data_IF_023952435282
#
_entry.id   IF_023952435282
#
_cell.length_a   1.000
_cell.length_b   1.000
_cell.length_c   1.000
_cell.angle_alpha   90.00
_cell.angle_beta   90.00
_cell.angle_gamma   90.00
#
_symmetry.space_group_name_H-M   'P 1'
#
loop_
_entity.id
_entity.type
_entity.pdbx_description
1 polymer ?
#
# COMPACT_ATOMS: atom_id res chain seq x y z
N UNK A 1 -16.33 6.38 -4.66
CA UNK A 1 -15.71 4.99 -4.92
C UNK A 1 -14.28 4.76 -4.75
N UNK A 2 -13.77 5.90 -5.63
CA UNK A 2 -12.05 6.01 -5.60
C UNK A 2 -11.62 7.00 -4.41
N UNK A 3 -12.50 7.87 -3.88
CA UNK A 3 -11.94 8.72 -3.23
C UNK A 3 -12.24 7.97 -1.83
N UNK A 4 -12.85 7.10 -1.65
CA UNK A 4 -13.40 6.26 -0.38
C UNK A 4 -12.06 5.53 0.23
N UNK A 5 -11.45 4.59 -1.12
CA UNK A 5 -10.38 3.91 -1.24
C UNK A 5 -9.22 4.50 -0.72
N UNK A 6 -9.30 5.85 -0.99
CA UNK A 6 -7.88 7.16 -0.86
C UNK A 6 -7.92 6.84 0.58
N UNK A 7 -9.32 7.90 1.02
CA UNK A 7 -9.06 7.68 1.96
C UNK A 7 -8.97 6.81 3.23
N UNK A 8 -9.41 5.51 2.82
CA UNK A 8 -9.50 4.65 3.78
C UNK A 8 -7.90 3.87 3.83
N UNK A 9 -7.33 4.45 2.64
CA UNK A 9 -5.87 4.51 2.74
C UNK A 9 -5.10 5.15 3.28
N UNK A 10 -5.19 6.48 3.36
CA UNK A 10 -4.51 7.28 4.32
C UNK A 10 -5.13 6.92 5.56
N UNK A 11 -5.91 7.07 6.21
CA UNK A 11 -6.55 6.39 7.60
C UNK A 11 -5.61 5.35 7.90
N UNK A 12 -5.39 4.09 6.96
CA UNK A 12 -5.11 3.34 7.57
C UNK A 12 -3.02 3.74 7.57
N UNK A 13 -2.36 4.02 6.57
CA UNK A 13 -1.58 4.43 6.82
C UNK A 13 -0.49 5.87 7.89
N UNK A 14 -1.69 6.55 8.30
CA UNK A 14 -1.56 7.32 9.20
C UNK A 14 -1.40 6.18 10.52
N UNK A 15 -2.02 5.35 11.01
CA UNK A 15 -2.07 4.64 12.11
C UNK A 15 -0.67 3.65 11.85
N UNK A 16 0.17 3.68 10.56
CA UNK A 16 1.19 2.82 11.02
C UNK A 16 1.92 3.73 11.39
N UNK A 17 3.09 2.84 12.06
CA UNK A 17 4.77 3.65 12.52
C UNK A 17 5.64 4.38 11.66
N UNK A 18 5.97 5.27 12.02
CA UNK A 18 6.50 6.14 10.93
C UNK A 18 7.40 5.41 9.75
N UNK A 19 8.80 5.20 10.51
CA UNK A 19 9.48 3.93 9.88
C UNK A 19 9.05 3.00 8.77
N UNK A 20 8.38 2.28 9.08
CA UNK A 20 7.10 1.50 8.41
C UNK A 20 6.19 2.08 7.69
N UNK A 21 5.44 3.26 7.45
CA UNK A 21 5.03 3.84 6.47
C UNK A 21 5.77 4.42 5.57
N UNK A 22 7.22 4.75 5.64
CA UNK A 22 7.72 5.42 4.73
C UNK A 22 8.83 5.07 3.89
N UNK A 23 8.92 3.41 4.90
CA UNK A 23 9.15 2.10 3.91
C UNK A 23 8.07 1.64 2.75
N UNK A 24 6.84 1.89 3.07
CA UNK A 24 5.91 1.34 2.27
C UNK A 24 5.67 2.28 1.22
N UNK A 25 5.78 3.66 1.64
CA UNK A 25 5.76 4.76 0.29
C UNK A 25 6.94 4.97 -0.36
N UNK A 26 7.95 4.62 0.00
CA UNK A 26 9.36 4.92 -1.35
C UNK A 26 8.85 3.18 -1.79
N UNK A 27 8.58 1.94 -1.39
CA UNK A 27 8.49 0.90 -2.30
C UNK A 27 6.96 1.03 -3.32
N UNK A 28 5.98 1.74 -2.97
CA UNK A 28 5.33 1.84 -3.81
C UNK A 28 4.99 2.96 -4.44
N UNK A 29 5.73 4.43 -4.15
CA UNK A 29 6.31 5.17 -5.04
C UNK A 29 6.77 4.64 -6.30
N UNK A 30 8.13 3.89 -6.09
CA UNK A 30 8.74 2.97 -6.98
C UNK A 30 8.39 2.21 -7.97
N UNK A 31 7.00 1.37 -7.34
CA UNK A 31 6.61 0.38 -8.16
C UNK A 31 5.32 0.92 -8.90
N UNK A 32 4.27 1.84 -8.68
CA UNK A 32 3.18 2.34 -8.64
C UNK A 32 2.85 4.06 -9.11
N UNK A 33 4.39 4.41 -8.96
CA UNK A 33 4.04 6.17 -8.91
C UNK A 33 3.21 6.67 -8.15
N UNK A 34 2.59 5.77 -7.49
CA UNK A 34 1.59 6.87 -6.47
C UNK A 34 1.60 6.39 -4.71
N UNK A 35 2.23 6.51 -3.97
CA UNK A 35 2.53 6.22 -2.64
C UNK A 35 1.37 5.40 -1.91
N UNK A 36 0.02 5.28 -2.47
CA UNK A 36 -1.22 4.74 -2.01
C UNK A 36 -1.50 3.64 -3.01
N UNK A 37 -0.16 3.23 -3.68
CA UNK A 37 -0.42 1.92 -4.61
C UNK A 37 -0.77 2.08 -5.71
N UNK A 38 -0.89 1.03 -6.31
CA UNK A 38 -1.72 1.39 -7.74
C UNK A 38 -2.86 2.12 -7.95
N UNK A 39 -2.42 3.21 -9.15
CA UNK A 39 -3.75 3.53 -9.56
C UNK A 39 -4.88 2.71 -9.87
N UNK A 40 -6.23 3.28 -9.93
CA UNK A 40 -7.09 3.16 -9.78
C UNK A 40 -7.78 2.08 -11.89
N UNK A 41 -7.27 2.74 -12.58
CA UNK A 41 -7.78 2.24 -13.93
C UNK A 41 -7.15 0.91 -14.01
N UNK A 42 -5.34 1.13 -13.63
CA UNK A 42 -4.58 -0.43 -13.51
C UNK A 42 -5.41 -1.58 -12.63
N UNK A 43 -5.65 -1.03 -11.18
CA UNK A 43 -7.19 -1.98 -10.66
C UNK A 43 -7.84 -2.99 -11.43
N UNK A 44 -8.74 -1.96 -12.30
CA UNK A 44 -9.93 -2.00 -13.24
C UNK A 44 -9.43 -3.35 -14.31
N UNK A 45 -8.33 -2.39 -15.25
CA UNK A 45 -7.90 -3.23 -16.35
C UNK A 45 -7.55 -4.38 -15.80
N UNK A 46 -6.69 -4.65 -14.98
CA UNK A 46 -6.55 -6.01 -14.24
C UNK A 46 -7.57 -6.93 -14.24
N UNK A 47 -8.41 -6.71 -13.14
CA UNK A 47 -9.25 -7.14 -13.09
C UNK A 47 -10.88 -7.46 -14.51
N UNK A 48 -10.67 -6.53 -15.43
CA UNK A 48 -11.61 -6.73 -16.62
C UNK A 48 -10.46 -8.01 -17.69
N UNK A 49 -9.15 -7.98 -17.53
CA UNK A 49 -8.60 -9.13 -17.95
C UNK A 49 -8.25 -10.58 -17.69
N UNK A 50 -8.81 -10.28 -16.20
CA UNK A 50 -9.10 -11.45 -15.58
C UNK A 50 -10.17 -11.67 -15.76
N UNK A 51 -11.28 -11.43 -16.42
CA UNK A 51 -12.74 -11.98 -17.08
C UNK A 51 -13.66 -11.45 -15.70
N UNK A 52 -13.74 -10.34 -15.04
CA UNK A 52 -14.41 -10.09 -14.06
C UNK A 52 -14.89 -8.80 -14.91
N UNK A 53 -16.53 -8.44 -14.24
CA UNK A 53 -17.14 -7.63 -14.64
C UNK A 53 -16.83 -6.23 -13.96
N UNK A 54 -17.47 -5.13 -14.41
CA UNK A 54 -16.57 -4.03 -13.69
C UNK A 54 -17.38 -3.63 -12.51
N UNK A 55 -18.90 -4.23 -11.99
CA UNK A 55 -18.96 -4.10 -10.53
C UNK A 55 -18.97 -5.21 -9.67
N UNK A 56 -18.14 -6.17 -10.27
CA UNK A 56 -16.91 -6.69 -9.80
C UNK A 56 -15.77 -6.43 -9.25
N UNK A 57 -14.85 -5.55 -10.32
CA UNK A 57 -14.12 -4.79 -10.46
C UNK A 57 -13.96 -3.89 -9.18
N UNK A 58 -14.96 -3.05 -9.03
CA UNK A 58 -15.71 -2.15 -7.97
C UNK A 58 -15.47 -2.83 -6.95
N UNK A 59 -16.39 -3.87 -6.18
CA UNK A 59 -16.57 -4.70 -4.97
C UNK A 59 -14.63 -5.01 -4.74
N UNK A 60 -14.38 -5.47 -5.37
CA UNK A 60 -12.65 -6.34 -5.12
C UNK A 60 -12.15 -5.07 -4.24
N UNK A 61 -12.27 -4.25 -5.35
CA UNK A 61 -11.05 -2.98 -5.04
C UNK A 61 -11.16 -2.74 -3.10
N UNK A 62 -12.50 -2.40 -3.21
CA UNK A 62 -13.09 -1.91 -1.84
C UNK A 62 -12.71 -3.15 -0.69
N UNK A 63 -13.25 -3.96 -1.15
CA UNK A 63 -13.46 -4.77 0.45
C UNK A 63 -11.73 -5.04 0.32
N UNK A 64 -10.95 -5.33 -0.89
CA UNK A 64 -9.75 -5.35 -0.30
C UNK A 64 -8.55 -4.21 0.09
N UNK A 65 -8.81 -2.89 0.00
CA UNK A 65 -8.63 -1.61 0.90
C UNK A 65 -9.37 -2.04 2.16
N UNK A 66 -9.89 -2.03 2.19
CA UNK A 66 -10.73 -2.78 3.76
C UNK A 66 -10.38 -4.10 4.92
N UNK A 67 -9.45 -4.87 4.40
CA UNK A 67 -8.71 -5.79 4.67
C UNK A 67 -6.94 -6.01 5.10
N UNK A 68 -6.84 -5.96 6.44
CA UNK A 68 -4.94 -6.63 6.71
C UNK A 68 -4.92 -7.11 5.46
N UNK A 69 -3.46 -7.09 5.30
CA UNK A 69 -2.31 -8.11 4.27
C UNK A 69 -2.34 -9.30 5.07
N UNK A 70 -2.92 -10.56 3.97
CA UNK A 70 -3.19 -11.68 4.45
C UNK A 70 -1.06 -12.92 4.70
N UNK A 71 -0.02 -11.65 4.33
CA UNK A 71 0.95 -12.72 4.43
C UNK A 71 1.50 -11.19 4.98
N UNK A 72 1.57 -10.82 6.24
CA UNK A 72 2.51 -9.50 6.77
C UNK A 72 3.95 -10.14 6.67
N UNK A 73 4.69 -11.20 6.92
CA UNK A 73 5.97 -11.77 7.10
C UNK A 73 6.70 -11.60 5.23
N UNK A 74 5.84 -12.01 4.23
CA UNK A 74 6.37 -11.37 3.21
C UNK A 74 6.29 -10.42 2.35
N UNK A 75 5.13 -9.37 3.23
CA UNK A 75 5.21 -7.57 3.20
C UNK A 75 6.32 -7.24 3.65
N UNK A 76 6.73 -7.50 4.79
CA UNK A 76 8.04 -6.98 5.77
C UNK A 76 9.16 -7.85 5.41
N UNK A 77 9.01 -9.03 4.73
CA UNK A 77 10.59 -9.59 4.22
C UNK A 77 11.41 -8.63 3.84
N UNK A 78 11.05 -7.64 3.40
CA UNK A 78 12.48 -6.46 2.94
C UNK A 78 12.64 -5.15 3.65
N UNK A 79 11.79 -4.68 4.83
CA UNK A 79 11.75 -4.17 6.09
C UNK A 79 13.36 -3.42 6.51
N UNK A 80 13.79 -4.84 6.96
CA UNK A 80 14.71 -4.69 7.98
C UNK A 80 16.45 -4.62 6.79
N UNK A 81 16.61 -5.01 5.97
CA UNK A 81 16.99 -4.93 4.83
C UNK A 81 17.39 -3.33 4.48
N UNK A 82 15.88 -1.99 4.44
CA UNK A 82 15.86 -1.01 3.61
C UNK A 82 16.05 -0.65 5.15
N UNK A 83 15.90 -0.85 6.18
CA UNK A 83 16.03 0.05 7.66
C UNK A 83 17.34 0.31 8.11
N UNK A 84 18.28 -0.76 7.43
CA UNK A 84 19.85 -1.11 7.54
C UNK A 84 20.36 0.16 6.90
N UNK A 85 19.71 0.66 5.72
CA UNK A 85 20.52 1.72 4.95
C UNK A 85 20.01 3.40 5.29
N UNK A 86 19.43 3.28 6.34
CA UNK A 86 19.32 4.40 6.93
C UNK A 86 20.20 4.84 7.97
N UNK A 87 20.54 5.86 7.83
CA UNK A 87 21.36 6.51 9.14
C UNK A 87 20.96 6.55 10.52
N UNK A 88 21.92 6.55 11.42
CA UNK A 88 21.34 6.31 12.69
C UNK A 88 20.02 7.28 13.36
N UNK A 89 20.86 8.46 13.01
CA UNK A 89 20.24 9.62 13.47
C UNK A 89 18.52 9.94 12.24
N UNK A 90 18.24 8.75 11.23
CA UNK A 90 16.84 8.63 11.42
C UNK A 90 15.72 7.83 12.52
N UNK A 91 16.36 6.82 12.71
CA UNK A 91 15.87 6.40 14.03
C UNK A 91 15.82 6.88 15.46
N UNK A 92 16.58 7.89 15.81
CA UNK A 92 16.69 8.51 16.88
C UNK A 92 15.55 10.11 16.59
N UNK A 93 14.77 10.15 15.42
CA UNK A 93 13.88 10.91 15.42
C UNK A 93 12.45 10.51 15.48
N UNK A 94 12.33 9.23 15.43
CA UNK A 94 11.08 8.38 15.03
C UNK A 94 11.01 7.79 16.71
N UNK A 95 11.72 7.95 17.96
CA UNK A 95 12.25 7.07 18.91
C UNK A 95 11.54 8.15 20.19
#
# INVERSE_FOLDING_TARGET
MWQDRRDIGVKYKDATPEPLRDYIYEFNTKRYADPLGPPFDRLIAEGLRKGKSLDECYANIISSSSTPNKDVNTLLSKFDDWLITKDSSYLDKHL
#
